data_IF_729347710875
#
_entry.id   IF_729347710875
#
_cell.length_a   1.000
_cell.length_b   1.000
_cell.length_c   1.000
_cell.angle_alpha   90.00
_cell.angle_beta   90.00
_cell.angle_gamma   90.00
#
_symmetry.space_group_name_H-M   'P 1'
#
loop_
_entity.id
_entity.type
_entity.pdbx_description
1 polymer ?
#
# COMPACT_ATOMS: atom_id res chain seq x y z
N UNK A 1 62.55 19.23 32.91
CA UNK A 1 61.00 19.83 32.42
C UNK A 1 60.36 19.88 31.09
N UNK A 2 59.34 19.06 31.50
CA UNK A 2 58.40 17.80 30.89
C UNK A 2 57.12 18.87 30.71
N UNK A 3 57.10 18.77 29.05
CA UNK A 3 56.70 19.41 28.14
C UNK A 3 55.50 18.21 27.75
N UNK A 4 53.88 18.47 28.31
CA UNK A 4 53.08 17.20 27.74
C UNK A 4 52.35 18.01 26.32
N UNK A 5 52.93 16.99 25.12
CA UNK A 5 52.34 17.18 24.18
C UNK A 5 50.39 17.01 23.88
N UNK A 6 49.56 17.64 24.06
CA UNK A 6 48.22 17.41 23.97
C UNK A 6 47.97 16.85 22.76
N UNK A 7 47.91 15.98 22.22
CA UNK A 7 47.19 15.13 21.19
C UNK A 7 46.01 15.36 21.16
N UNK A 8 45.39 16.75 20.46
CA UNK A 8 44.13 16.61 19.82
C UNK A 8 43.37 15.35 18.86
N UNK A 9 43.07 14.42 19.11
CA UNK A 9 41.76 13.65 18.41
C UNK A 9 40.77 14.17 18.04
N UNK A 10 40.76 14.97 17.11
CA UNK A 10 39.58 15.52 16.40
C UNK A 10 39.16 14.33 15.37
N UNK A 11 37.90 13.84 16.07
CA UNK A 11 36.94 12.53 15.85
C UNK A 11 36.23 13.52 14.67
N UNK A 12 36.44 12.94 13.41
CA UNK A 12 35.09 13.23 12.39
C UNK A 12 33.94 11.91 12.28
N UNK A 13 33.07 12.59 13.04
CA UNK A 13 31.65 11.66 12.91
C UNK A 13 31.19 11.97 11.71
N UNK A 14 32.13 10.85 10.32
CA UNK A 14 31.28 10.47 10.11
C UNK A 14 29.49 9.91 10.01
N UNK A 15 28.47 10.54 9.94
CA UNK A 15 27.62 10.83 9.86
C UNK A 15 27.07 10.37 8.62
N UNK A 16 27.10 8.99 8.33
CA UNK A 16 26.34 8.71 7.07
C UNK A 16 25.41 8.85 6.91
N UNK A 17 24.92 10.00 5.99
CA UNK A 17 23.23 9.52 5.47
C UNK A 17 22.97 8.95 4.50
N UNK A 18 22.61 7.56 4.93
CA UNK A 18 21.84 6.94 4.34
C UNK A 18 20.70 7.77 3.47
N UNK A 19 20.96 8.06 2.47
CA UNK A 19 19.85 8.48 1.70
C UNK A 19 18.73 7.40 1.42
N UNK A 20 18.01 6.93 2.25
CA UNK A 20 16.68 6.01 2.14
C UNK A 20 15.69 6.58 0.84
N UNK A 21 16.35 6.24 -0.66
CA UNK A 21 15.08 6.65 -1.09
C UNK A 21 13.64 6.78 -1.02
N UNK A 22 12.73 7.96 -1.13
CA UNK A 22 11.50 8.65 -0.53
C UNK A 22 10.81 7.61 -1.40
N UNK A 23 10.24 6.45 -0.62
CA UNK A 23 8.63 5.93 -1.12
C UNK A 23 6.98 7.07 -1.52
N UNK A 24 7.22 6.64 -2.84
CA UNK A 24 5.94 7.24 -3.22
C UNK A 24 5.34 6.57 -3.68
N UNK A 25 3.64 6.86 -4.18
CA UNK A 25 2.57 6.26 -4.49
C UNK A 25 2.84 7.08 -6.17
N UNK A 26 2.90 6.19 -7.22
CA UNK A 26 2.91 6.42 -8.03
C UNK A 26 1.80 7.41 -8.87
N UNK A 27 0.58 6.24 -8.72
CA UNK A 27 -0.59 6.83 -9.56
C UNK A 27 -1.41 5.72 -8.46
N UNK A 28 -3.05 6.06 -8.77
CA UNK A 28 -3.90 4.96 -8.19
C UNK A 28 -5.14 4.72 -9.34
N UNK A 29 -5.71 4.30 -9.71
CA UNK A 29 -6.90 3.63 -10.68
C UNK A 29 -7.81 3.06 -9.47
N UNK A 30 -9.16 3.50 -10.25
CA UNK A 30 -10.18 2.91 -9.05
C UNK A 30 -10.85 1.96 -10.19
N UNK A 31 -10.77 1.17 -10.09
CA UNK A 31 -12.21 0.38 -10.94
C UNK A 31 -12.87 -0.77 -10.16
N UNK A 32 -13.77 -0.98 -10.76
CA UNK A 32 -15.31 -2.10 -10.03
C UNK A 32 -14.46 -3.55 -10.87
N UNK A 33 -14.21 -4.36 -10.10
CA UNK A 33 -14.14 -5.57 -10.83
C UNK A 33 -14.81 -7.09 -10.04
N UNK A 34 -15.20 -7.97 -11.40
CA UNK A 34 -15.73 -9.06 -11.22
C UNK A 34 -15.04 -10.34 -10.93
N UNK A 35 -15.39 -11.06 -10.08
CA UNK A 35 -15.01 -12.35 -9.83
C UNK A 35 -14.40 -12.88 -11.30
N UNK A 36 -14.56 -13.04 -12.10
CA UNK A 36 -14.30 -13.72 -13.55
C UNK A 36 -13.08 -12.61 -14.10
N UNK A 37 -13.02 -11.02 -13.65
CA UNK A 37 -12.14 -11.00 -13.98
C UNK A 37 -10.67 -11.12 -13.44
N UNK A 38 -10.65 -11.65 -12.68
CA UNK A 38 -9.56 -12.45 -11.48
C UNK A 38 -9.28 -13.66 -12.66
N UNK A 39 -10.21 -14.92 -13.38
CA UNK A 39 -9.60 -16.25 -13.31
C UNK A 39 -8.83 -15.79 -14.63
N UNK A 40 -8.04 -16.76 -14.51
CA UNK A 40 -6.99 -16.63 -15.95
C UNK A 40 -6.67 -18.49 -15.79
N UNK A 41 -6.55 -18.42 -17.12
CA UNK A 41 -6.42 -20.10 -17.87
C UNK A 41 -5.47 -21.17 -16.93
N UNK A 42 -4.28 -20.45 -15.89
CA UNK A 42 -3.97 -21.64 -15.16
C UNK A 42 -4.53 -21.77 -13.73
N UNK A 43 -5.78 -20.60 -13.37
CA UNK A 43 -6.46 -21.52 -12.27
C UNK A 43 -7.23 -22.28 -13.00
N UNK A 44 -7.68 -22.76 -14.36
CA UNK A 44 -8.83 -23.94 -14.77
C UNK A 44 -7.90 -25.20 -14.54
N UNK A 45 -6.41 -25.46 -14.59
CA UNK A 45 -5.55 -26.56 -14.66
C UNK A 45 -5.00 -26.77 -13.02
N UNK A 46 -5.11 -25.70 -12.25
CA UNK A 46 -4.73 -26.19 -10.93
C UNK A 46 -6.28 -26.21 -9.54
N UNK A 47 -7.01 -25.36 -10.25
CA UNK A 47 -7.94 -24.62 -8.70
C UNK A 47 -7.40 -23.13 -8.06
N UNK A 48 -6.41 -22.70 -8.50
CA UNK A 48 -5.90 -22.02 -7.22
C UNK A 48 -5.48 -20.55 -8.02
N UNK A 49 -6.22 -19.73 -7.35
CA UNK A 49 -5.95 -17.96 -8.13
C UNK A 49 -4.91 -18.17 -8.36
N UNK A 50 -4.35 -17.39 -9.91
CA UNK A 50 -3.19 -17.18 -9.80
C UNK A 50 -3.00 -15.70 -10.01
N UNK A 51 -2.09 -15.32 -9.00
CA UNK A 51 -1.84 -13.50 -9.07
C UNK A 51 -0.92 -12.83 -10.35
N UNK A 52 0.22 -13.66 -10.65
CA UNK A 52 1.14 -12.97 -11.09
C UNK A 52 2.34 -12.22 -10.74
N UNK A 53 2.18 -11.08 -11.35
CA UNK A 53 3.18 -9.81 -10.72
C UNK A 53 2.45 -9.12 -9.42
N UNK A 54 0.84 -9.59 -9.32
CA UNK A 54 0.18 -8.30 -8.86
C UNK A 54 0.37 -9.01 -6.94
N UNK A 55 0.10 -7.99 -6.54
CA UNK A 55 -0.05 -7.65 -4.95
C UNK A 55 -1.23 -7.78 -4.88
N UNK A 56 -2.54 -8.94 -4.72
CA UNK A 56 -3.77 -8.43 -4.35
C UNK A 56 -4.01 -9.13 -3.50
N UNK A 57 -4.53 -7.70 -2.56
CA UNK A 57 -5.14 -7.86 -0.85
C UNK A 57 -6.59 -6.87 -0.78
N UNK A 58 -7.16 -8.11 -0.13
CA UNK A 58 -8.79 -8.18 -0.37
C UNK A 58 -9.18 -7.87 1.27
N UNK A 59 -10.41 -7.42 1.42
CA UNK A 59 -10.70 -6.78 2.71
C UNK A 59 -11.57 -8.23 3.15
N UNK A 60 -12.61 -9.10 2.13
CA UNK A 60 -12.92 -10.38 2.51
C UNK A 60 -11.60 -10.90 1.62
N UNK A 61 -11.22 -11.62 1.91
CA UNK A 61 -10.12 -12.99 1.05
C UNK A 61 -10.91 -14.03 0.44
N UNK A 62 -11.94 -14.34 0.45
CA UNK A 62 -13.35 -15.23 0.01
C UNK A 62 -13.62 -14.76 -1.46
N UNK A 63 -14.40 -13.34 -1.64
CA UNK A 63 -14.90 -13.04 -2.21
C UNK A 63 -13.40 -11.66 -2.89
N UNK A 64 -14.16 -12.24 -4.45
CA UNK A 64 -12.82 -12.00 -5.77
C UNK A 64 -13.94 -10.45 -6.27
N UNK A 65 -14.86 -10.00 -6.22
CA UNK A 65 -16.08 -9.10 -6.59
C UNK A 65 -15.76 -7.83 -5.92
N UNK A 66 -15.73 -6.76 -5.86
CA UNK A 66 -15.42 -5.48 -5.72
C UNK A 66 -14.95 -3.87 -6.06
N UNK A 67 -14.87 -3.28 -5.19
CA UNK A 67 -14.20 -2.27 -5.57
C UNK A 67 -12.45 -2.33 -5.36
N UNK A 68 -11.62 -1.96 -6.27
CA UNK A 68 -10.38 -1.91 -6.42
C UNK A 68 -9.58 -0.52 -6.67
N UNK A 69 -8.44 -0.43 -6.02
CA UNK A 69 -7.18 0.54 -5.81
C UNK A 69 -6.11 -0.39 -6.59
N UNK A 70 -5.68 0.04 -7.78
CA UNK A 70 -4.80 -0.27 -8.63
C UNK A 70 -3.82 0.76 -8.69
N UNK A 71 -2.32 0.76 -7.88
CA UNK A 71 -1.47 1.33 -8.25
C UNK A 71 0.28 0.55 -7.76
N UNK A 72 1.36 1.59 -8.60
CA UNK A 72 2.70 1.09 -8.07
C UNK A 72 3.27 1.77 -7.60
N UNK A 73 4.36 1.32 -6.79
CA UNK A 73 5.14 2.18 -5.95
C UNK A 73 6.79 3.03 -6.75
N UNK A 74 7.14 3.63 -5.84
CA UNK A 74 8.67 3.74 -6.28
C UNK A 74 9.62 2.96 -6.36
N UNK A 75 9.29 1.87 -5.40
CA UNK A 75 10.13 1.19 -4.73
C UNK A 75 9.20 -0.52 -5.01
N UNK A 76 9.83 -1.96 -4.57
CA UNK A 76 9.23 -2.97 -4.96
C UNK A 76 8.45 -3.09 -3.53
N UNK A 77 7.13 -3.75 -3.70
CA UNK A 77 6.36 -4.32 -2.58
C UNK A 77 7.82 -5.28 -1.42
N UNK A 78 8.70 -5.88 -1.86
CA UNK A 78 9.41 -6.68 -0.82
C UNK A 78 10.90 -5.90 -0.62
N UNK A 79 11.11 -4.48 -1.08
CA UNK A 79 11.53 -4.00 -0.63
C UNK A 79 11.23 -2.59 0.46
N UNK A 80 9.73 -2.61 0.78
CA UNK A 80 9.14 -2.02 1.96
C UNK A 80 9.94 -2.61 3.70
N UNK A 81 9.71 -1.81 4.41
CA UNK A 81 9.93 -2.03 5.89
C UNK A 81 9.40 -3.33 6.38
N UNK A 82 9.60 -3.89 7.03
CA UNK A 82 8.93 -5.13 7.74
C UNK A 82 7.89 -4.51 8.61
N UNK A 83 6.86 -5.20 8.69
CA UNK A 83 5.42 -4.87 9.06
C UNK A 83 4.76 -3.65 8.78
N UNK A 84 5.20 -3.19 7.67
CA UNK A 84 3.97 -2.29 6.97
C UNK A 84 3.13 -2.60 6.43
N UNK A 85 1.95 -2.10 6.36
CA UNK A 85 0.57 -2.19 5.83
C UNK A 85 0.30 -0.66 5.31
N UNK A 86 -0.66 -1.18 4.35
CA UNK A 86 -1.80 -0.02 3.78
C UNK A 86 -2.87 0.49 4.48
N UNK A 87 -3.20 1.93 4.59
CA UNK A 87 -4.39 2.03 5.09
C UNK A 87 -5.17 2.81 4.12
N UNK A 88 -6.14 2.02 3.96
CA UNK A 88 -7.20 2.53 2.96
C UNK A 88 -8.55 3.48 3.77
N UNK A 89 -8.66 5.01 3.23
CA UNK A 89 -10.06 5.46 3.98
C UNK A 89 -10.53 5.91 2.84
N UNK A 90 -12.38 5.05 2.70
CA UNK A 90 -12.85 6.17 2.02
C UNK A 90 -13.84 6.21 2.16
N UNK A 91 -14.45 7.40 1.55
CA UNK A 91 -16.25 7.80 1.57
C UNK A 91 -17.07 7.43 0.56
N UNK A 92 -18.24 6.62 0.66
CA UNK A 92 -18.75 5.74 -0.29
C UNK A 92 -20.10 6.59 -0.09
N UNK A 93 -20.93 6.69 -1.29
CA UNK A 93 -22.44 7.44 -1.12
C UNK A 93 -23.28 6.42 -0.06
N UNK A 94 -23.96 7.18 0.50
CA UNK A 94 -25.11 6.98 1.81
C UNK A 94 -24.17 6.92 2.94
N UNK A 95 -22.81 7.21 3.32
CA UNK A 95 -21.74 7.22 4.60
C UNK A 95 -21.41 9.05 4.76
N UNK A 96 -21.48 9.25 5.92
CA UNK A 96 -21.00 10.75 6.07
C UNK A 96 -20.40 10.60 6.94
N UNK A 97 -19.14 9.78 7.18
CA UNK A 97 -17.66 9.19 7.65
C UNK A 97 -17.02 8.04 6.98
N UNK A 98 -15.65 8.36 6.75
CA UNK A 98 -14.65 7.38 6.00
C UNK A 98 -14.56 6.32 6.77
N UNK A 99 -14.95 5.13 5.80
CA UNK A 99 -14.67 3.97 6.49
C UNK A 99 -13.02 3.51 6.08
N UNK A 100 -12.59 3.28 7.35
CA UNK A 100 -11.02 2.72 7.36
C UNK A 100 -10.80 1.36 7.18
N UNK A 101 -10.01 1.03 6.51
CA UNK A 101 -9.14 -0.84 5.89
C UNK A 101 -7.73 -1.01 6.20
N UNK A 102 -6.99 -1.44 7.00
CA UNK A 102 -6.08 -1.96 7.12
C UNK A 102 -6.08 -3.29 6.21
N UNK A 103 -4.27 -3.33 5.45
CA UNK A 103 -4.14 -4.12 4.60
C UNK A 103 -2.58 -4.62 5.03
N UNK A 104 -2.43 -6.01 5.70
CA UNK A 104 -0.69 -6.40 5.83
C UNK A 104 -0.64 -6.70 4.47
N UNK A 105 1.02 -6.44 4.63
CA UNK A 105 1.55 -6.76 2.75
C UNK A 105 2.16 -8.13 4.00
N UNK A 106 2.09 -9.36 2.74
CA UNK A 106 2.68 -10.69 3.26
C UNK A 106 4.00 -10.67 3.33
N UNK A 107 4.70 -11.54 3.83
CA UNK A 107 6.35 -11.37 3.58
C UNK A 107 6.65 -11.99 2.69
N UNK A 108 5.96 -12.98 1.95
CA UNK A 108 6.64 -12.87 0.50
C UNK A 108 5.78 -12.27 -0.65
N UNK A 109 6.74 -11.73 -0.85
CA UNK A 109 6.80 -9.92 -2.23
C UNK A 109 8.12 -9.95 -3.18
N UNK A 110 8.88 -10.79 -3.20
CA UNK A 110 9.56 -11.31 -4.07
C UNK A 110 9.69 -10.81 -5.70
N UNK A 111 8.38 -11.11 -6.32
CA UNK A 111 8.46 -11.22 -7.60
C UNK A 111 7.01 -10.42 -8.15
N UNK A 112 6.52 -9.45 -6.83
CA UNK A 112 5.77 -8.65 -6.60
C UNK A 112 5.72 -7.15 -7.27
N UNK A 113 5.05 -6.37 -8.27
CA UNK A 113 5.47 -5.54 -8.65
C UNK A 113 4.37 -4.14 -8.42
N UNK A 114 2.85 -4.50 -9.04
CA UNK A 114 1.97 -3.96 -8.66
C UNK A 114 1.47 -3.88 -7.93
N UNK A 115 0.31 -3.43 -7.15
CA UNK A 115 -0.85 -3.47 -6.39
C UNK A 115 -1.96 -3.32 -6.14
N UNK A 116 -2.85 -4.36 -5.83
CA UNK A 116 -4.30 -3.88 -6.04
C UNK A 116 -4.98 -4.35 -4.40
N UNK A 117 -5.75 -3.25 -4.05
CA UNK A 117 -6.02 -3.18 -2.81
C UNK A 117 -7.74 -3.38 -3.15
N UNK A 118 -8.66 -4.48 -3.04
CA UNK A 118 -10.08 -4.37 -2.56
C UNK A 118 -10.63 -4.08 -1.98
N UNK A 119 -11.81 -3.56 -1.71
CA UNK A 119 -13.40 -3.55 -0.96
C UNK A 119 -13.79 -4.59 -1.51
N UNK A 120 -14.12 -6.02 -0.70
CA UNK A 120 -14.97 -6.96 -1.90
C UNK A 120 -15.89 -7.50 -0.51
N UNK A 121 -16.82 -8.48 -1.51
CA UNK A 121 -17.82 -8.87 -0.40
C UNK A 121 -18.78 -7.77 -0.07
N UNK A 122 -19.15 -7.86 1.55
CA UNK A 122 -20.13 -6.56 2.05
C UNK A 122 -19.17 -5.32 2.17
N UNK A 123 -18.14 -4.99 1.96
CA UNK A 123 -17.17 -3.78 2.74
C UNK A 123 -17.46 -3.73 1.03
N UNK A 124 -17.88 -4.12 -0.43
CA UNK A 124 -18.44 -3.26 -1.51
C UNK A 124 -19.45 -4.10 -2.05
N UNK A 125 -20.72 -4.41 -1.51
CA UNK A 125 -21.33 -4.63 -2.09
C UNK A 125 -22.24 -4.77 -3.69
N UNK A 126 -22.11 -4.23 -4.02
CA UNK A 126 -22.11 -3.88 -5.45
C UNK A 126 -22.01 -2.59 -6.10
N UNK A 127 -21.42 -2.95 -7.83
CA UNK A 127 -21.22 -1.74 -8.64
C UNK A 127 -22.36 -0.97 -8.64
N UNK A 128 -22.85 -0.40 -8.35
CA UNK A 128 -23.58 0.47 -8.39
C UNK A 128 -23.86 1.58 -6.91
N UNK A 129 -22.60 0.63 -6.02
CA UNK A 129 -21.98 1.66 -4.81
C UNK A 129 -21.00 3.02 -5.19
N UNK A 130 -21.26 3.94 -5.14
CA UNK A 130 -20.28 4.86 -5.38
C UNK A 130 -19.22 5.39 -4.87
N UNK A 131 -17.89 4.98 -5.12
CA UNK A 131 -17.09 5.92 -4.60
C UNK A 131 -16.97 7.44 -4.46
N UNK A 132 -16.91 7.83 -3.40
CA UNK A 132 -17.12 9.65 -3.24
C UNK A 132 -15.70 9.87 -3.68
N UNK A 133 -14.84 9.77 -2.48
CA UNK A 133 -13.61 10.12 -1.53
C UNK A 133 -13.03 8.89 -1.25
N UNK A 134 -11.24 8.72 -1.29
CA UNK A 134 -10.67 8.05 -1.02
C UNK A 134 -9.08 8.43 -0.23
N UNK A 135 -8.53 8.18 0.61
CA UNK A 135 -7.13 8.21 0.87
C UNK A 135 -6.11 7.14 1.36
N UNK A 136 -5.13 7.00 0.59
CA UNK A 136 -4.44 5.66 0.90
C UNK A 136 -3.25 5.87 1.66
N UNK A 137 -2.69 5.20 2.44
CA UNK A 137 -1.24 5.68 3.04
C UNK A 137 -1.11 4.04 3.38
N UNK A 138 0.57 4.72 3.20
CA UNK A 138 1.49 2.95 3.42
C UNK A 138 2.20 3.51 4.59
N UNK A 139 2.07 3.05 5.86
CA UNK A 139 2.72 3.05 7.00
C UNK A 139 3.67 1.88 7.00
N UNK A 140 4.56 2.44 8.18
CA UNK A 140 5.82 1.48 8.96
C UNK A 140 4.77 0.77 9.85
N UNK A 141 5.47 0.01 10.81
CA UNK A 141 4.96 -0.84 11.68
C UNK A 141 4.95 -0.16 13.13
N UNK A 142 5.68 0.89 13.11
CA UNK A 142 5.71 1.89 14.04
C UNK A 142 4.53 3.04 13.88
N UNK A 143 3.43 2.72 12.96
CA UNK A 143 2.48 3.87 12.50
C UNK A 143 2.86 4.96 11.80
N UNK A 144 4.57 5.16 11.48
CA UNK A 144 4.63 6.25 10.78
C UNK A 144 4.46 6.29 9.02
N UNK A 145 3.70 7.30 8.76
CA UNK A 145 3.11 7.59 7.38
C UNK A 145 4.46 7.45 6.35
N UNK A 146 4.99 6.35 5.81
CA UNK A 146 6.01 6.26 4.67
C UNK A 146 5.79 6.75 3.20
N UNK A 147 4.03 6.79 2.98
CA UNK A 147 3.75 7.10 1.47
C UNK A 147 2.66 7.38 1.11
N UNK A 148 1.77 8.50 1.08
CA UNK A 148 0.22 8.15 1.01
C UNK A 148 0.04 8.92 -0.43
N UNK A 149 -1.37 8.96 -0.81
CA UNK A 149 -1.93 9.76 -1.78
C UNK A 149 -3.64 9.68 -1.87
N UNK A 150 -4.41 10.49 -2.40
CA UNK A 150 -5.40 10.65 -2.17
C UNK A 150 -6.70 11.35 -3.37
N UNK A 151 -7.92 10.60 -3.34
CA UNK A 151 -8.29 11.31 -4.49
C UNK A 151 -8.53 13.22 -3.97
N UNK A 152 -9.17 13.51 -5.62
CA UNK A 152 -9.12 15.21 -5.25
C UNK A 152 -10.30 15.72 -4.63
N UNK A 153 -11.44 14.64 -4.28
CA UNK A 153 -12.25 15.34 -2.99
C UNK A 153 -11.60 15.35 -1.74
N UNK A 154 -11.17 14.38 -1.66
CA UNK A 154 -10.20 14.28 -0.16
C UNK A 154 -10.07 15.35 0.40
N UNK A 155 -9.03 16.45 -0.71
CA UNK A 155 -8.09 18.03 -0.31
C UNK A 155 -9.81 19.04 0.23
N UNK A 156 -10.94 18.93 -0.49
CA UNK A 156 -11.54 19.87 -0.03
C UNK A 156 -12.16 19.47 1.45
N UNK A 157 -11.64 18.79 2.37
CA UNK A 157 -12.82 18.57 3.19
C UNK A 157 -12.20 19.10 4.47
N UNK A 158 -11.58 20.15 4.27
CA UNK A 158 -10.78 20.97 5.09
C UNK A 158 -11.42 22.25 6.13
#
# INVERSE_FOLDING_TARGET
MVFPKRFFFLGLMLMGNCLLAEIRILSVTERYFEQNDFKRVFEYFTGKEFTGTELILRSDHANRSGMYFEFSLSATPSSLPKGSAFILHVYRSGSLDPKTYPFKIPEDTEEKKDILIGLTGEDWPSKKTRLIAWKLELRSSDQRILAQKQSFLWEHEK
#
